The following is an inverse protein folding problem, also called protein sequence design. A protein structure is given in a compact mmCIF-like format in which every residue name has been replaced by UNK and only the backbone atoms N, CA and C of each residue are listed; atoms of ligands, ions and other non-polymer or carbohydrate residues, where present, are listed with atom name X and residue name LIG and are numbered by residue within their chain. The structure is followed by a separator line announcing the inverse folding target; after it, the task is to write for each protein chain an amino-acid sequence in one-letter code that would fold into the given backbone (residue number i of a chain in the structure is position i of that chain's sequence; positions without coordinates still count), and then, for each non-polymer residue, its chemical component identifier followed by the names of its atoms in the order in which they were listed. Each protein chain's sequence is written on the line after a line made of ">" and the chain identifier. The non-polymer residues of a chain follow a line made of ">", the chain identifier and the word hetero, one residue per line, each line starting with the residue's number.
data_IF_230666630729
#
_entry.id   IF_230666630729
#
_cell.length_a   1.000
_cell.length_b   1.000
_cell.length_c   1.000
_cell.angle_alpha   90.00
_cell.angle_beta   90.00
_cell.angle_gamma   90.00
#
_symmetry.space_group_name_H-M   'P 1'
#
loop_
_entity.id
_entity.type
_entity.pdbx_description
1 polymer ?
#
# COMPACT_ATOMS: atom_id res chain seq x y z
N UNK A 1 13.08 -4.76 -2.29
CA UNK A 1 12.98 -4.47 -3.85
C UNK A 1 14.23 -3.76 -4.28
N UNK A 2 15.11 -3.96 -5.69
CA UNK A 2 15.91 -3.11 -6.22
C UNK A 2 15.76 -2.13 -6.38
N UNK A 3 16.72 -1.01 -6.44
CA UNK A 3 16.89 0.26 -7.47
C UNK A 3 17.15 0.06 -8.18
N UNK A 4 16.17 0.52 -9.38
CA UNK A 4 16.53 0.13 -11.03
C UNK A 4 16.08 2.10 -11.60
N UNK A 5 16.86 1.79 -12.59
CA UNK A 5 17.39 3.41 -13.31
C UNK A 5 15.80 2.86 -14.71
N UNK A 6 14.98 4.16 -14.54
CA UNK A 6 14.49 4.56 -16.24
C UNK A 6 14.43 5.72 -16.62
N UNK A 7 14.63 5.64 -18.02
CA UNK A 7 14.74 6.83 -18.70
C UNK A 7 13.63 7.09 -19.45
N UNK A 8 13.11 8.39 -19.88
CA UNK A 8 12.25 8.63 -20.76
C UNK A 8 13.28 10.17 -20.78
N UNK A 9 12.42 10.43 -22.70
CA UNK A 9 12.88 12.09 -23.15
C UNK A 9 11.48 12.62 -23.95
N UNK A 10 11.86 13.87 -24.41
CA UNK A 10 10.65 14.24 -25.00
C UNK A 10 11.05 15.97 -25.48
N UNK A 11 11.12 16.37 -26.89
CA UNK A 11 11.16 17.59 -27.26
C UNK A 11 10.16 18.27 -26.64
N UNK A 12 10.02 20.01 -26.71
CA UNK A 12 9.19 20.98 -27.14
C UNK A 12 9.50 21.52 -28.20
N UNK A 13 8.47 22.25 -28.91
CA UNK A 13 8.42 23.30 -30.19
C UNK A 13 9.01 24.62 -29.61
N UNK A 14 8.68 25.04 -28.36
CA UNK A 14 9.34 26.50 -27.93
C UNK A 14 9.81 26.21 -26.66
N UNK A 15 10.70 27.03 -26.55
CA UNK A 15 11.26 27.54 -24.92
C UNK A 15 10.60 28.34 -24.01
N UNK A 16 9.61 27.90 -23.88
CA UNK A 16 8.16 28.88 -23.01
C UNK A 16 8.09 28.08 -21.52
N UNK A 17 8.13 28.61 -20.15
CA UNK A 17 7.75 28.01 -19.33
C UNK A 17 6.40 26.80 -19.71
N UNK A 18 5.31 27.26 -19.75
CA UNK A 18 4.36 26.13 -20.16
C UNK A 18 4.52 25.34 -21.16
N UNK A 19 5.21 25.23 -22.13
CA UNK A 19 5.87 24.31 -23.11
C UNK A 19 6.46 23.16 -22.32
N UNK A 20 7.59 23.29 -21.42
CA UNK A 20 8.98 22.75 -21.05
C UNK A 20 7.99 22.02 -19.88
N UNK A 21 6.89 22.48 -18.94
CA UNK A 21 6.41 22.05 -18.21
C UNK A 21 4.84 20.77 -18.56
N UNK A 22 4.32 21.48 -19.83
CA UNK A 22 3.16 20.50 -20.62
C UNK A 22 3.75 18.74 -21.05
N UNK A 23 5.05 19.49 -21.72
CA UNK A 23 6.04 18.06 -22.21
C UNK A 23 6.43 17.59 -20.90
N UNK A 24 7.34 18.27 -19.96
CA UNK A 24 7.32 16.81 -19.08
C UNK A 24 6.53 16.49 -18.28
N UNK A 25 5.39 16.93 -18.01
CA UNK A 25 4.50 16.39 -17.50
C UNK A 25 3.61 14.88 -18.33
N UNK A 26 3.55 15.19 -19.50
CA UNK A 26 3.12 14.76 -20.39
C UNK A 26 4.14 13.35 -20.62
N UNK A 27 5.19 13.41 -20.42
CA UNK A 27 6.20 12.51 -20.57
C UNK A 27 6.40 11.73 -19.05
N UNK A 28 6.04 12.27 -18.00
CA UNK A 28 6.24 11.53 -16.23
C UNK A 28 4.65 10.62 -16.31
N UNK A 29 3.79 11.09 -16.95
CA UNK A 29 2.75 10.49 -17.21
C UNK A 29 2.54 9.15 -17.99
N UNK A 30 3.44 9.57 -19.28
CA UNK A 30 3.85 7.96 -20.33
C UNK A 30 4.66 6.76 -19.49
N UNK A 31 5.86 7.61 -18.49
CA UNK A 31 6.75 6.81 -17.68
C UNK A 31 5.70 5.99 -17.23
N UNK A 32 5.24 6.92 -15.83
CA UNK A 32 4.28 6.43 -14.78
C UNK A 32 3.28 4.99 -15.40
N UNK A 33 2.55 5.40 -16.61
CA UNK A 33 1.61 4.60 -16.76
C UNK A 33 2.29 3.02 -17.50
N UNK A 34 3.38 3.44 -18.20
CA UNK A 34 3.93 2.31 -18.76
C UNK A 34 4.46 1.08 -18.03
N UNK A 35 4.82 1.73 -16.76
CA UNK A 35 5.54 0.93 -15.73
C UNK A 35 4.89 0.59 -14.31
N UNK A 36 3.94 1.14 -14.12
CA UNK A 36 3.15 1.16 -13.03
C UNK A 36 3.71 1.71 -11.93
N UNK A 37 4.41 2.92 -12.15
CA UNK A 37 5.24 3.42 -11.32
C UNK A 37 4.15 3.92 -10.17
N UNK A 38 4.71 3.82 -9.02
CA UNK A 38 3.86 5.20 -7.59
C UNK A 38 5.46 5.89 -7.33
N UNK A 39 4.30 7.01 -7.03
CA UNK A 39 5.72 8.30 -6.61
C UNK A 39 6.23 7.59 -5.41
N UNK A 40 5.04 7.38 -4.50
CA UNK A 40 6.53 6.70 -3.29
C UNK A 40 7.63 5.42 -3.26
N UNK A 41 7.85 5.11 -4.81
CA UNK A 41 8.29 3.76 -4.72
C UNK A 41 10.01 5.43 -5.72
N UNK A 42 9.97 6.17 -6.17
CA UNK A 42 10.35 6.59 -6.78
C UNK A 42 11.90 7.57 -5.38
N UNK A 43 13.21 6.35 -5.42
CA UNK A 43 14.14 7.28 -5.09
C UNK A 43 14.72 8.59 -5.32
N UNK A 44 14.52 8.80 -6.67
CA UNK A 44 15.19 10.34 -7.06
C UNK A 44 14.97 10.42 -8.62
N UNK A 45 14.47 11.51 -9.24
CA UNK A 45 14.70 11.55 -10.44
C UNK A 45 15.26 12.78 -11.03
N UNK A 46 16.32 12.70 -12.27
CA UNK A 46 17.40 13.49 -12.41
C UNK A 46 16.81 14.04 -14.13
N UNK A 47 16.44 15.15 -13.82
CA UNK A 47 16.11 15.94 -15.34
C UNK A 47 17.40 16.32 -16.04
N UNK A 48 17.36 16.68 -17.49
CA UNK A 48 17.93 17.30 -17.92
C UNK A 48 17.81 18.42 -19.14
N UNK A 49 17.92 19.09 -19.34
CA UNK A 49 17.76 19.85 -21.02
C UNK A 49 18.99 20.27 -21.68
N UNK A 50 18.48 20.08 -22.79
CA UNK A 50 19.57 20.46 -23.62
C UNK A 50 19.68 22.56 -23.53
N UNK A 51 20.62 23.09 -24.08
CA UNK A 51 21.01 24.96 -23.25
C UNK A 51 20.14 25.57 -24.04
N UNK A 52 19.77 25.20 -25.06
CA UNK A 52 18.01 26.13 -25.46
C UNK A 52 16.99 26.13 -25.14
N UNK A 53 17.03 25.32 -24.07
CA UNK A 53 15.74 25.42 -22.75
C UNK A 53 16.39 26.21 -21.65
N UNK A 54 15.84 26.98 -21.37
CA UNK A 54 15.84 27.61 -20.10
C UNK A 54 14.96 28.80 -19.46
N UNK A 55 13.92 28.59 -20.18
CA UNK A 55 12.37 29.33 -19.54
C UNK A 55 11.71 28.46 -17.84
N UNK A 56 12.11 27.39 -18.02
CA UNK A 56 11.40 26.45 -16.56
C UNK A 56 12.64 25.68 -16.36
N UNK A 57 12.54 25.17 -15.15
CA UNK A 57 13.06 23.70 -14.31
C UNK A 57 11.70 22.60 -14.61
N UNK A 58 12.47 21.78 -15.53
CA UNK A 58 11.07 20.34 -15.88
C UNK A 58 11.00 19.32 -14.22
N UNK A 59 11.71 19.85 -13.69
CA UNK A 59 11.24 19.27 -11.62
C UNK A 59 10.12 19.65 -11.37
N UNK A 60 9.91 21.06 -11.59
CA UNK A 60 8.57 22.07 -11.38
C UNK A 60 7.37 20.99 -11.70
N UNK A 61 7.21 20.11 -13.00
CA UNK A 61 6.16 19.49 -13.99
C UNK A 61 5.82 18.32 -12.50
N UNK A 62 7.35 17.99 -11.90
CA UNK A 62 6.86 16.67 -11.02
C UNK A 62 6.39 16.79 -9.76
N UNK A 63 6.89 18.23 -9.69
CA UNK A 63 6.51 18.38 -7.64
C UNK A 63 4.91 19.22 -7.73
N UNK A 64 4.38 19.25 -9.52
CA UNK A 64 2.88 19.61 -9.50
C UNK A 64 2.22 18.68 -9.60
N UNK A 65 2.74 17.18 -10.07
CA UNK A 65 2.14 16.04 -10.15
C UNK A 65 2.22 15.12 -8.92
N UNK A 66 2.74 16.25 -7.50
CA UNK A 66 2.54 15.61 -6.51
C UNK A 66 3.71 14.82 -6.24
N UNK A 67 4.93 14.86 -6.39
CA UNK A 67 6.32 14.36 -6.05
C UNK A 67 6.87 15.27 -5.24
N UNK A 68 6.03 15.49 -3.98
CA UNK A 68 6.84 16.68 -2.86
C UNK A 68 7.80 16.16 -2.77
N UNK A 69 8.09 14.88 -1.92
CA UNK A 69 9.29 14.54 -0.84
C UNK A 69 10.43 13.75 -1.52
N UNK A 70 10.42 13.19 -3.25
CA UNK A 70 11.04 12.99 -4.12
C UNK A 70 12.49 13.79 -4.48
N UNK A 71 13.62 13.46 -4.37
CA UNK A 71 14.51 14.31 -4.43
C UNK A 71 14.60 14.66 -5.94
N UNK A 72 14.82 15.67 -6.38
CA UNK A 72 14.43 16.08 -7.79
C UNK A 72 15.94 17.41 -7.97
N UNK A 73 16.73 16.94 -9.23
CA UNK A 73 17.60 17.86 -9.65
C UNK A 73 17.75 17.97 -11.04
N UNK A 74 17.65 19.29 -11.35
CA UNK A 74 18.05 19.62 -12.85
C UNK A 74 19.31 19.87 -13.11
N UNK A 75 19.77 19.77 -14.54
CA UNK A 75 21.00 19.94 -14.58
C UNK A 75 20.79 19.95 -16.06
N UNK A 76 21.86 21.02 -16.99
CA UNK A 76 21.68 21.10 -17.98
C UNK A 76 22.56 19.87 -18.34
N UNK A 77 22.16 19.28 -19.72
CA UNK A 77 22.54 18.15 -20.78
C UNK A 77 23.97 18.91 -21.07
N UNK A 78 25.02 17.59 -21.67
CA UNK A 78 26.08 17.64 -22.15
C UNK A 78 25.89 18.41 -24.05
N UNK A 79 26.65 19.69 -23.83
CA UNK A 79 26.28 20.67 -25.21
C UNK A 79 27.14 19.47 -26.43
N UNK A 80 26.25 18.46 -26.71
CA UNK A 80 27.31 17.44 -27.95
C UNK A 80 26.71 18.45 -29.42
N UNK A 81 27.52 18.86 -30.18
CA UNK A 81 27.51 19.78 -31.59
C UNK A 81 25.90 18.33 -32.22
N UNK A 82 25.51 18.96 -33.05
CA UNK A 82 24.56 18.01 -33.50
C UNK A 82 23.65 17.67 -32.85
N UNK A 83 23.75 17.87 -31.60
CA UNK A 83 22.60 17.04 -30.90
C UNK A 83 21.23 17.23 -30.72
N UNK A 84 20.13 16.64 -30.34
CA UNK A 84 18.77 16.63 -30.65
C UNK A 84 18.34 17.95 -29.80
N UNK A 85 17.67 19.32 -30.20
CA UNK A 85 17.83 20.33 -30.22
C UNK A 85 16.20 20.48 -29.00
N UNK A 86 16.09 21.25 -28.40
CA UNK A 86 14.57 21.31 -27.10
C UNK A 86 14.56 19.93 -26.87
N UNK A 87 15.14 19.73 -26.32
CA UNK A 87 14.88 18.50 -25.85
C UNK A 87 15.14 17.93 -24.29
N UNK A 88 13.70 17.67 -23.54
CA UNK A 88 14.18 17.52 -22.09
C UNK A 88 14.12 16.24 -21.66
N UNK A 89 15.13 15.36 -21.23
CA UNK A 89 15.42 14.28 -20.43
C UNK A 89 15.17 14.09 -18.71
N UNK A 90 14.71 13.08 -18.64
CA UNK A 90 14.45 12.27 -17.08
C UNK A 90 14.92 10.62 -16.60
N UNK A 91 15.91 10.85 -15.94
CA UNK A 91 16.50 9.86 -15.50
C UNK A 91 15.89 9.64 -13.88
N UNK A 92 14.54 8.58 -13.95
CA UNK A 92 13.80 8.58 -12.66
C UNK A 92 14.27 6.98 -12.01
N UNK A 93 15.38 7.21 -10.37
CA UNK A 93 15.60 5.91 -9.49
C UNK A 93 14.01 5.54 -8.87
N UNK A 94 14.26 4.27 -9.16
CA UNK A 94 12.70 3.60 -8.45
C UNK A 94 12.73 2.61 -7.97
N UNK A 95 12.63 2.15 -6.95
CA UNK A 95 12.35 1.03 -6.17
C UNK A 95 11.66 -0.17 -7.20
N UNK A 96 11.86 -1.42 -7.53
CA UNK A 96 11.07 -2.01 -7.95
C UNK A 96 11.25 -3.91 -8.19
N UNK A 97 10.07 -4.37 -8.00
CA UNK A 97 10.50 -6.03 -8.53
C UNK A 97 10.66 -5.94 -9.97
N UNK A 98 10.30 -5.39 -10.48
CA UNK A 98 10.05 -5.75 -12.04
C UNK A 98 11.76 -6.14 -12.42
N UNK A 99 11.73 -6.97 -13.35
CA UNK A 99 13.37 -7.27 -13.78
C UNK A 99 13.27 -6.72 -14.62
N UNK A 100 15.05 -6.45 -14.98
CA UNK A 100 15.08 -5.06 -16.17
C UNK A 100 15.04 -5.50 -17.17
N UNK A 101 14.36 -6.61 -17.79
CA UNK A 101 13.92 -6.93 -18.95
C UNK A 101 12.52 -6.04 -19.29
N UNK A 102 11.33 -5.68 -18.26
CA UNK A 102 10.19 -5.78 -17.90
C UNK A 102 10.27 -3.95 -17.94
N UNK A 103 11.53 -3.05 -17.92
CA UNK A 103 11.39 -1.78 -17.73
C UNK A 103 10.95 -0.81 -19.18
N UNK A 104 10.21 -0.65 -19.53
CA UNK A 104 9.45 0.46 -20.65
C UNK A 104 10.41 1.76 -20.51
N UNK A 105 11.46 2.47 -20.72
CA UNK A 105 12.02 3.45 -21.14
C UNK A 105 10.85 4.31 -22.28
N UNK A 106 10.46 5.40 -22.08
CA UNK A 106 9.18 6.14 -22.89
C UNK A 106 10.18 7.27 -23.65
N UNK A 107 10.27 7.29 -25.15
CA UNK A 107 10.61 8.62 -26.21
C UNK A 107 9.11 9.33 -26.65
N UNK A 108 9.23 10.42 -26.73
CA UNK A 108 7.97 11.00 -27.42
C UNK A 108 8.52 11.90 -27.93
N UNK A 109 7.64 12.76 -28.64
CA UNK A 109 7.72 13.55 -30.00
C UNK A 109 9.13 13.52 -30.39
N UNK A 110 10.24 14.35 -30.93
CA UNK A 110 11.35 13.75 -31.81
C UNK A 110 12.57 12.78 -31.15
N UNK A 111 12.79 12.82 -29.71
CA UNK A 111 13.50 11.77 -28.89
C UNK A 111 13.11 10.83 -29.23
N UNK A 112 12.15 9.98 -30.04
CA UNK A 112 12.26 8.67 -30.29
C UNK A 112 12.87 8.14 -31.08
N UNK A 113 14.11 9.61 -32.07
CA UNK A 113 15.15 8.82 -32.46
C UNK A 113 16.38 8.66 -31.97
N UNK A 114 16.19 9.10 -30.25
CA UNK A 114 17.31 9.15 -29.56
C UNK A 114 17.60 7.27 -29.11
N UNK A 115 16.75 6.33 -29.32
CA UNK A 115 16.62 5.20 -29.26
C UNK A 115 15.62 4.43 -30.05
N UNK A 116 16.61 4.27 -31.15
CA UNK A 116 15.56 3.61 -32.53
C UNK A 116 15.48 2.14 -32.11
N UNK A 117 16.33 1.60 -31.39
CA UNK A 117 16.46 0.04 -30.83
C UNK A 117 15.24 -0.25 -29.83
N UNK A 118 14.32 1.00 -29.36
CA UNK A 118 13.28 0.60 -28.97
C UNK A 118 11.87 1.34 -29.27
N UNK A 119 11.98 1.56 -30.12
CA UNK A 119 10.89 2.30 -31.17
C UNK A 119 10.26 0.87 -31.97
N UNK A 120 8.99 1.06 -31.65
CA UNK A 120 8.40 -0.28 -32.04
C UNK A 120 8.18 0.05 -33.40
N UNK A 121 8.00 -0.71 -34.57
CA UNK A 121 7.31 -0.80 -35.92
C UNK A 121 6.43 -0.12 -35.66
N UNK A 122 5.69 0.78 -36.55
CA UNK A 122 4.91 1.53 -36.26
C UNK A 122 3.81 0.90 -36.43
N UNK A 123 2.49 1.11 -35.91
CA UNK A 123 1.26 0.73 -35.90
C UNK A 123 0.56 1.22 -37.69
N UNK A 124 -0.05 -0.18 -37.64
CA UNK A 124 -0.71 -0.51 -39.48
C UNK A 124 -1.55 -1.50 -38.90
N UNK A 125 -1.92 -2.04 -38.46
CA UNK A 125 -3.19 -3.45 -38.89
C UNK A 125 -4.52 -3.33 -37.81
N UNK A 126 -5.89 -2.87 -38.23
CA UNK A 126 -6.93 -3.28 -38.02
C UNK A 126 -8.02 -2.81 -39.03
N UNK A 127 -8.37 -2.76 -40.08
CA UNK A 127 -9.28 -3.15 -41.17
C UNK A 127 -10.30 -4.56 -40.90
N UNK A 128 -11.02 -4.09 -40.27
CA UNK A 128 -12.35 -4.50 -40.03
C UNK A 128 -12.50 -6.50 -39.06
N UNK A 129 -12.85 -6.34 -37.90
CA UNK A 129 -13.93 -7.86 -37.76
C UNK A 129 -15.02 -6.88 -36.43
N UNK A 130 -16.15 -6.77 -36.87
CA UNK A 130 -17.04 -6.81 -35.87
C UNK A 130 -17.40 -7.76 -34.97
N UNK A 131 -17.76 -7.69 -33.74
CA UNK A 131 -18.49 -8.91 -32.99
C UNK A 131 -18.12 -8.17 -31.24
N UNK A 132 -19.64 -7.85 -31.19
CA UNK A 132 -19.84 -7.04 -29.85
C UNK A 132 -19.29 -7.64 -28.44
N UNK A 133 -19.30 -6.87 -27.73
CA UNK A 133 -19.60 -7.39 -25.60
C UNK A 133 -19.38 -6.51 -25.07
N UNK A 134 -20.92 -6.33 -24.51
CA UNK A 134 -21.50 -4.86 -23.20
C UNK A 134 -20.59 -4.92 -22.26
N UNK A 135 -19.69 -4.24 -21.74
CA UNK A 135 -19.52 -4.08 -21.18
C UNK A 135 -19.75 -2.56 -20.39
N UNK A 136 -19.96 -2.95 -18.57
CA UNK A 136 -20.77 -1.79 -18.46
C UNK A 136 -19.27 -0.55 -17.67
N UNK A 137 -20.17 0.37 -17.55
CA UNK A 137 -19.26 1.95 -17.25
C UNK A 137 -19.27 1.68 -15.93
N UNK A 138 -18.08 1.53 -14.90
CA UNK A 138 -18.32 1.95 -13.57
C UNK A 138 -16.77 2.71 -13.59
N UNK A 139 -17.50 4.08 -13.27
CA UNK A 139 -16.14 4.93 -13.61
C UNK A 139 -15.49 4.93 -11.58
N UNK A 140 -14.40 5.01 -11.59
CA UNK A 140 -13.92 5.19 -10.25
C UNK A 140 -14.83 6.46 -9.54
N UNK A 141 -15.23 6.40 -8.16
CA UNK A 141 -15.71 6.90 -7.19
C UNK A 141 -14.79 7.92 -6.50
N UNK A 142 -14.50 9.25 -6.13
CA UNK A 142 -13.98 9.72 -5.29
C UNK A 142 -13.50 9.04 -3.89
N UNK A 143 -12.27 9.31 -3.23
CA UNK A 143 -11.13 9.70 -2.21
C UNK A 143 -11.98 9.23 -1.04
N UNK A 144 -11.16 8.67 -0.09
CA UNK A 144 -10.72 9.84 0.68
C UNK A 144 -9.05 9.97 1.61
N UNK A 145 -9.04 11.07 1.61
CA UNK A 145 -7.75 11.18 2.01
C UNK A 145 -7.62 11.30 3.88
N UNK A 146 -6.61 10.49 4.06
CA UNK A 146 -6.22 10.74 5.63
C UNK A 146 -5.20 9.78 5.72
N UNK A 147 -4.03 11.43 6.56
CA UNK A 147 -2.98 11.57 7.33
C UNK A 147 -1.58 11.05 6.75
N UNK A 148 -1.18 11.47 5.73
CA UNK A 148 0.86 12.08 5.52
C UNK A 148 1.80 10.65 6.26
N UNK A 149 1.18 9.36 5.82
CA UNK A 149 2.46 8.47 6.50
C UNK A 149 2.34 7.81 4.52
N UNK A 150 3.94 7.06 4.78
CA UNK A 150 3.71 6.91 3.34
C UNK A 150 3.54 5.56 3.65
N UNK A 151 2.28 5.32 2.31
CA UNK A 151 1.31 4.64 1.57
C UNK A 151 2.67 3.11 1.95
N UNK A 152 2.95 1.82 2.96
CA UNK A 152 3.59 0.82 2.19
C UNK A 152 2.56 0.40 0.99
N UNK A 153 3.10 0.27 0.53
CA UNK A 153 2.36 -0.75 -1.31
C UNK A 153 2.67 -2.04 -1.19
N UNK A 154 1.56 -2.55 -0.86
CA UNK A 154 1.60 -4.19 -1.01
C UNK A 154 1.47 -4.76 -2.42
N UNK A 155 2.41 -5.63 -2.60
CA UNK A 155 2.24 -6.32 -4.20
C UNK A 155 0.43 -6.96 -4.19
N UNK A 156 0.24 -6.72 -5.64
CA UNK A 156 -1.10 -7.36 -5.90
C UNK A 156 -1.32 -8.95 -5.47
N UNK A 157 -2.06 -9.77 -4.37
CA UNK A 157 -1.74 -11.17 -4.40
C UNK A 157 -1.14 -11.65 -2.86
N UNK A 158 -0.34 -10.52 -2.39
CA UNK A 158 0.38 -10.59 -1.26
C UNK A 158 -0.68 -11.28 -0.05
N UNK A 159 0.35 -12.23 0.37
CA UNK A 159 -0.55 -12.72 1.69
C UNK A 159 -0.19 -11.96 3.10
N UNK A 160 -0.73 -11.54 3.88
CA UNK A 160 -0.36 -10.93 5.25
C UNK A 160 -0.62 -12.14 6.32
N UNK A 161 0.19 -12.56 7.12
CA UNK A 161 0.29 -13.71 8.36
C UNK A 161 0.05 -12.50 9.54
N UNK A 162 -0.53 -13.34 10.75
CA UNK A 162 -1.02 -12.45 11.90
C UNK A 162 -1.25 -13.47 12.91
N UNK A 163 -0.47 -13.17 14.18
CA UNK A 163 -1.51 -13.98 15.39
C UNK A 163 -2.80 -14.33 15.68
N UNK A 164 -3.44 -14.65 15.84
CA UNK A 164 -4.77 -14.90 16.27
C UNK A 164 -5.52 -15.82 15.38
N UNK A 165 -7.04 -15.73 15.74
CA UNK A 165 -8.02 -15.98 14.61
C UNK A 165 -8.58 -14.92 13.62
N UNK A 166 -9.51 -15.70 12.72
CA UNK A 166 -10.15 -14.52 12.54
C UNK A 166 -11.15 -13.27 13.06
N UNK A 167 -11.23 -11.74 12.86
CA UNK A 167 -11.54 -11.32 13.75
C UNK A 167 -11.01 -10.69 14.70
N UNK A 168 -9.50 -11.10 14.49
CA UNK A 168 -8.85 -10.53 15.61
C UNK A 168 -8.29 -9.02 15.73
N UNK A 169 -8.24 -8.34 16.54
CA UNK A 169 -7.54 -6.70 15.84
C UNK A 169 -6.28 -7.04 15.59
N UNK A 170 -5.25 -7.93 15.41
CA UNK A 170 -4.03 -7.75 14.36
C UNK A 170 -4.94 -7.99 13.05
N UNK A 171 -5.89 -8.68 12.40
CA UNK A 171 -6.32 -8.58 11.47
C UNK A 171 -6.89 -7.66 10.87
N UNK A 172 -7.90 -7.14 11.72
CA UNK A 172 -8.55 -5.59 11.37
C UNK A 172 -7.20 -4.15 11.24
N UNK A 173 -6.39 -4.53 11.81
CA UNK A 173 -5.10 -3.44 11.89
C UNK A 173 -4.56 -3.78 10.34
N UNK A 174 -4.71 -5.04 9.74
CA UNK A 174 -4.34 -5.15 8.12
C UNK A 174 -4.89 -4.28 7.46
N UNK A 175 -6.52 -4.83 7.23
CA UNK A 175 -7.66 -4.14 7.00
C UNK A 175 -7.78 -3.09 7.22
N UNK A 176 -6.98 -1.91 8.33
CA UNK A 176 -7.30 -0.35 8.20
C UNK A 176 -6.10 0.04 7.39
N UNK A 177 -5.20 -1.04 7.20
CA UNK A 177 -3.74 -0.31 6.84
C UNK A 177 -3.95 -0.53 5.25
N UNK A 178 -4.28 -1.56 4.71
CA UNK A 178 -4.31 -2.16 3.37
C UNK A 178 -5.34 -2.45 2.60
N UNK A 179 -6.81 -2.72 3.31
CA UNK A 179 -7.98 -3.11 2.69
C UNK A 179 -8.43 -3.93 3.10
N UNK A 180 -9.48 -4.52 2.65
CA UNK A 180 -10.33 -5.47 3.22
C UNK A 180 -10.19 -6.50 2.05
N UNK A 181 -9.39 -6.49 0.82
CA UNK A 181 -9.54 -7.41 0.02
C UNK A 181 -8.15 -8.03 -0.02
N UNK A 182 -7.08 -8.33 0.64
CA UNK A 182 -5.89 -8.60 1.18
C UNK A 182 -6.19 -10.01 1.21
N UNK A 183 -5.43 -10.94 1.31
CA UNK A 183 -5.73 -12.11 1.79
C UNK A 183 -5.11 -12.17 3.39
N UNK A 184 -5.35 -12.69 3.72
CA UNK A 184 -4.66 -12.44 5.26
C UNK A 184 -4.97 -13.95 5.62
N UNK A 185 -3.36 -14.41 6.94
CA UNK A 185 -3.22 -16.10 6.82
C UNK A 185 -3.03 -15.72 8.79
N UNK A 186 -4.14 -16.50 9.62
CA UNK A 186 -4.10 -16.44 10.88
C UNK A 186 -2.58 -17.77 11.55
N UNK A 187 -2.24 -17.70 12.18
CA UNK A 187 -0.85 -18.10 12.76
C UNK A 187 -1.27 -18.06 14.48
N UNK A 188 -0.92 -19.00 15.13
CA UNK A 188 -1.00 -19.64 16.46
C UNK A 188 -0.44 -18.97 17.46
N UNK A 189 1.06 -19.00 16.75
CA UNK A 189 1.81 -18.27 18.03
C UNK A 189 2.52 -16.79 17.15
N UNK A 190 3.67 -16.11 17.56
CA UNK A 190 4.35 -14.66 16.85
C UNK A 190 5.31 -15.93 15.92
N UNK A 191 6.09 -16.81 16.65
CA UNK A 191 7.58 -17.84 15.85
C UNK A 191 6.31 -18.34 14.37
N UNK A 192 5.27 -18.35 14.47
CA UNK A 192 4.64 -19.17 12.84
C UNK A 192 4.24 -17.98 11.76
N UNK A 193 4.28 -16.44 12.77
CA UNK A 193 4.31 -15.24 12.05
C UNK A 193 5.47 -15.66 11.28
N UNK A 194 6.80 -15.34 11.96
CA UNK A 194 8.36 -15.62 11.32
C UNK A 194 8.34 -16.83 10.21
N UNK A 195 8.43 -17.77 10.90
CA UNK A 195 8.14 -18.91 9.74
C UNK A 195 7.54 -19.23 8.48
N UNK A 196 6.11 -18.44 8.62
CA UNK A 196 5.72 -18.30 7.44
C UNK A 196 5.96 -16.87 6.61
N UNK A 197 6.54 -16.65 7.27
CA UNK A 197 7.37 -14.72 6.07
C UNK A 197 8.50 -15.41 5.63
N UNK A 198 9.15 -16.26 6.39
CA UNK A 198 10.70 -16.64 6.31
C UNK A 198 10.27 -17.92 4.99
N UNK A 199 9.28 -18.88 4.78
CA UNK A 199 9.28 -20.02 4.08
C UNK A 199 8.70 -19.55 2.72
N UNK A 200 8.09 -18.26 2.76
CA UNK A 200 7.39 -17.68 1.84
C UNK A 200 5.84 -18.07 1.79
N UNK A 201 5.16 -18.95 2.67
CA UNK A 201 4.06 -19.38 2.75
C UNK A 201 3.60 -17.93 3.14
N UNK A 202 3.40 -16.46 3.32
CA UNK A 202 2.90 -15.24 3.54
C UNK A 202 4.04 -14.21 3.47
N UNK A 203 3.77 -13.21 2.42
CA UNK A 203 4.56 -12.43 2.26
C UNK A 203 4.98 -11.37 3.05
N UNK A 204 4.27 -11.01 3.99
CA UNK A 204 4.33 -10.20 5.04
C UNK A 204 4.00 -10.99 6.23
N UNK A 205 4.33 -10.27 7.45
CA UNK A 205 3.61 -10.46 8.74
C UNK A 205 3.26 -9.15 9.89
N UNK A 206 1.92 -9.09 10.20
CA UNK A 206 2.00 -7.96 11.40
C UNK A 206 2.13 -8.89 12.81
N UNK A 207 2.67 -8.15 13.56
CA UNK A 207 3.34 -8.27 14.41
C UNK A 207 3.20 -7.13 15.22
N UNK A 208 2.47 -7.22 17.00
CA UNK A 208 2.28 -6.65 17.74
C UNK A 208 3.25 -6.46 18.65
N UNK A 209 3.99 -4.58 18.76
CA UNK A 209 5.13 -4.79 19.48
C UNK A 209 5.38 -4.07 20.07
N UNK A 210 3.77 -3.58 20.45
CA UNK A 210 3.81 -2.39 21.90
C UNK A 210 2.08 -2.39 21.85
N UNK A 211 1.59 -2.03 23.29
CA UNK A 211 0.38 -1.80 23.47
C UNK A 211 -0.11 -0.71 24.69
N UNK A 212 -0.65 0.14 24.67
CA UNK A 212 -0.63 1.69 25.44
C UNK A 212 -1.35 1.09 26.93
N UNK A 213 -1.95 -0.25 27.03
CA UNK A 213 -2.23 -0.35 28.11
C UNK A 213 -1.22 -1.61 29.17
N UNK A 214 -0.86 -2.43 28.32
CA UNK A 214 0.47 -3.76 28.66
C UNK A 214 1.76 -2.77 28.23
N UNK A 215 2.36 -2.18 27.70
CA UNK A 215 3.42 -1.89 27.31
C UNK A 215 3.84 -2.19 26.42
N UNK A 216 5.27 -3.06 25.93
CA UNK A 216 6.04 -3.64 25.01
C UNK A 216 6.11 -4.75 24.96
N UNK A 217 5.63 -5.26 24.32
CA UNK A 217 5.44 -7.42 23.97
C UNK A 217 7.09 -7.37 23.37
N UNK A 218 7.83 -7.87 24.59
CA UNK A 218 9.12 -8.04 24.37
C UNK A 218 9.28 -9.15 23.78
N UNK A 219 8.19 -10.44 23.66
CA UNK A 219 8.65 -11.57 23.18
C UNK A 219 8.60 -11.20 21.30
N UNK A 220 8.19 -10.11 20.82
CA UNK A 220 7.80 -9.62 19.34
C UNK A 220 9.56 -9.11 19.17
N UNK A 221 10.06 -8.62 20.14
CA UNK A 221 11.38 -7.70 20.07
C UNK A 221 12.27 -9.09 20.09
N UNK A 222 12.43 -10.26 21.06
CA UNK A 222 13.41 -11.06 20.86
C UNK A 222 13.27 -11.78 19.86
N UNK A 223 12.06 -11.77 18.78
CA UNK A 223 12.11 -12.75 17.79
C UNK A 223 12.45 -11.96 16.33
N UNK A 224 12.01 -10.22 16.26
CA UNK A 224 13.15 -9.39 15.37
C UNK A 224 14.42 -9.14 15.63
N UNK A 225 14.93 -9.90 16.25
CA UNK A 225 16.49 -9.47 16.71
C UNK A 225 16.80 -11.12 16.01
N UNK A 226 16.13 -12.13 16.88
CA UNK A 226 16.76 -13.81 16.12
C UNK A 226 16.50 -14.06 14.89
N UNK A 227 15.49 -13.26 14.07
CA UNK A 227 15.26 -13.62 12.81
C UNK A 227 15.90 -12.15 11.73
N UNK A 228 16.36 -12.47 10.43
CA UNK A 228 16.69 -11.56 9.29
C UNK A 228 15.64 -11.40 8.20
N UNK A 229 14.20 -10.37 9.24
CA UNK A 229 13.32 -9.62 8.70
C UNK A 229 13.21 -8.51 8.68
N UNK A 230 12.83 -7.63 8.10
CA UNK A 230 12.73 -5.93 8.00
C UNK A 230 11.57 -5.31 8.14
N UNK A 231 11.47 -4.19 9.02
CA UNK A 231 10.57 -3.95 9.36
C UNK A 231 9.97 -3.05 7.95
N UNK A 232 8.68 -3.21 7.38
CA UNK A 232 8.11 -2.38 6.31
C UNK A 232 7.12 -1.55 6.36
N UNK A 233 6.31 -1.20 7.10
CA UNK A 233 5.64 -0.67 7.50
C UNK A 233 5.15 -0.63 9.09
N UNK A 234 4.33 0.66 9.78
CA UNK A 234 3.84 0.59 11.28
C UNK A 234 2.51 0.91 10.74
N UNK A 235 1.63 0.08 11.75
CA UNK A 235 0.14 0.48 11.91
C UNK A 235 -0.41 0.92 13.40
N UNK A 236 -1.07 1.81 13.79
CA UNK A 236 -1.42 2.44 14.82
C UNK A 236 -3.18 1.92 14.74
N UNK A 237 -3.47 1.13 15.42
CA UNK A 237 -4.86 0.47 15.72
C UNK A 237 -5.73 0.95 16.99
N UNK A 238 -6.35 1.79 16.88
CA UNK A 238 -7.57 2.26 18.45
C UNK A 238 -8.55 1.05 18.77
N UNK A 239 -7.61 0.56 19.48
CA UNK A 239 -8.86 -0.95 20.23
C UNK A 239 -10.07 -0.26 20.86
N UNK A 240 -11.48 -1.08 19.78
CA UNK A 240 -12.43 -0.69 20.52
C UNK A 240 -12.90 -1.56 20.62
N UNK A 241 -13.61 -2.24 21.88
CA UNK A 241 -14.18 -3.31 22.40
C UNK A 241 -15.93 -3.14 21.93
N UNK A 242 -16.29 -4.19 21.65
CA UNK A 242 -17.87 -4.12 20.42
C UNK A 242 -18.68 -5.45 21.63
N UNK A 243 -19.91 -5.36 22.13
CA UNK A 243 -20.11 -6.17 22.68
C UNK A 243 -20.65 -6.74 21.65
N UNK A 244 -21.18 -8.11 21.75
CA UNK A 244 -21.64 -8.91 21.08
C UNK A 244 -22.81 -10.20 21.48
N UNK A 245 -23.98 -10.28 20.70
CA UNK A 245 -24.88 -11.35 21.03
C UNK A 245 -25.38 -11.62 19.53
N UNK A 246 -26.06 -13.39 19.85
CA UNK A 246 -26.80 -13.27 19.00
C UNK A 246 -28.08 -12.81 18.50
N UNK A 247 -28.33 -12.46 17.10
CA UNK A 247 -29.55 -11.75 16.67
C UNK A 247 -31.08 -12.01 18.10
N UNK A 248 -31.69 -10.78 18.20
CA UNK A 248 -32.71 -10.94 19.15
C UNK A 248 -32.58 -11.25 20.50
N UNK A 249 -31.41 -11.28 20.71
CA UNK A 249 -30.65 -11.05 22.86
C UNK A 249 -31.20 -9.82 23.04
N UNK A 250 -31.61 -9.40 23.88
CA UNK A 250 -32.02 -8.28 24.99
C UNK A 250 -30.87 -8.13 25.76
N UNK A 251 -30.62 -6.75 25.82
CA UNK A 251 -29.50 -6.73 26.95
C UNK A 251 -29.53 -6.67 28.28
N UNK A 252 -31.02 -7.08 28.89
CA UNK A 252 -31.68 -7.68 29.96
C UNK A 252 -31.41 -9.21 30.19
N UNK A 253 -31.37 -9.78 28.95
CA UNK A 253 -31.54 -11.32 29.28
C UNK A 253 -29.71 -11.50 29.30
N UNK A 254 -28.88 -10.89 29.16
CA UNK A 254 -27.64 -11.08 29.00
C UNK A 254 -26.91 -10.93 30.77
N UNK A 255 -26.25 -12.12 31.09
CA UNK A 255 -25.71 -12.38 32.05
C UNK A 255 -24.32 -12.69 32.59
N UNK A 256 -23.49 -13.10 31.48
CA UNK A 256 -22.14 -13.30 31.48
C UNK A 256 -21.37 -12.82 29.82
N UNK A 257 -20.58 -12.56 30.15
CA UNK A 257 -19.63 -11.75 28.98
C UNK A 257 -18.45 -12.50 28.71
N UNK A 258 -18.44 -13.50 27.27
CA UNK A 258 -16.91 -13.85 27.18
C UNK A 258 -16.19 -13.25 26.43
N UNK A 259 -14.51 -12.81 26.84
CA UNK A 259 -13.79 -12.32 26.11
C UNK A 259 -11.99 -13.29 27.12
N UNK A 260 -11.44 -12.46 26.34
CA UNK A 260 -9.46 -12.51 26.65
C UNK A 260 -9.55 -11.52 28.04
N UNK A 261 -8.95 -11.72 28.86
CA UNK A 261 -8.62 -11.96 29.73
C UNK A 261 -8.56 -9.89 30.03
N UNK A 262 -7.48 -9.47 29.07
CA UNK A 262 -7.11 -8.28 28.70
C UNK A 262 -7.72 -7.19 28.77
N UNK A 263 -8.96 -7.90 27.41
CA UNK A 263 -10.11 -7.11 27.36
C UNK A 263 -11.35 -6.90 28.58
N UNK A 264 -11.67 -7.74 28.98
CA UNK A 264 -12.43 -8.35 30.54
C UNK A 264 -11.75 -6.96 31.17
N UNK A 265 -10.55 -6.49 31.56
CA UNK A 265 -9.99 -5.90 32.44
C UNK A 265 -10.44 -4.82 31.68
N UNK A 266 -9.89 -4.32 30.41
CA UNK A 266 -10.48 -2.64 30.07
C UNK A 266 -11.74 -2.44 29.63
N UNK A 267 -12.83 -3.52 30.00
CA UNK A 267 -13.95 -3.34 30.14
C UNK A 267 -15.06 -3.35 31.51
N UNK A 268 -14.12 -3.98 32.32
CA UNK A 268 -14.37 -4.34 33.87
C UNK A 268 -15.52 -3.20 34.42
N UNK A 269 -15.46 -1.85 34.37
CA UNK A 269 -16.58 -0.70 34.86
C UNK A 269 -17.79 -1.19 34.04
N UNK A 270 -17.72 -1.35 32.52
CA UNK A 270 -18.71 -1.39 31.66
C UNK A 270 -19.28 -2.45 32.56
N UNK A 271 -18.92 -3.77 32.63
CA UNK A 271 -19.69 -4.94 32.93
C UNK A 271 -20.14 -4.86 34.19
N UNK A 272 -19.09 -4.29 35.27
CA UNK A 272 -20.21 -4.27 36.41
C UNK A 272 -21.18 -3.21 36.68
N UNK A 273 -21.42 -2.26 36.12
CA UNK A 273 -22.48 -1.30 35.90
C UNK A 273 -23.57 -1.87 35.52
N UNK A 274 -23.29 -2.92 34.60
CA UNK A 274 -24.86 -3.89 34.58
C UNK A 274 -24.95 -5.50 35.15
N UNK A 275 -24.15 -5.69 36.02
CA UNK A 275 -23.99 -6.35 36.90
C UNK A 275 -23.80 -7.67 35.81
N UNK A 276 -22.65 -8.06 35.17
CA UNK A 276 -22.70 -8.71 34.05
C UNK A 276 -21.39 -9.55 34.25
N UNK A 277 -21.47 -10.87 34.48
CA UNK A 277 -19.97 -11.21 34.79
C UNK A 277 -18.93 -11.89 33.92
N UNK A 278 -18.10 -11.42 34.42
CA UNK A 278 -16.52 -11.43 32.65
C UNK A 278 -16.07 -12.70 32.57
N UNK A 279 -16.20 -13.76 31.81
CA UNK A 279 -15.65 -14.97 31.86
C UNK A 279 -14.68 -14.99 30.73
N UNK A 280 -13.41 -15.45 31.57
CA UNK A 280 -12.01 -15.39 30.59
C UNK A 280 -12.16 -16.58 29.68
N UNK A 281 -12.03 -16.31 28.64
CA UNK A 281 -11.50 -17.25 27.17
C UNK A 281 -10.50 -16.86 26.77
N UNK A 282 -9.89 -17.77 25.58
CA UNK A 282 -8.17 -17.97 25.53
C UNK A 282 -7.89 -16.75 24.10
N UNK A 283 -9.24 -16.23 23.59
CA UNK A 283 -9.17 -14.52 22.70
C UNK A 283 -10.02 -14.22 22.56
N UNK A 284 -10.35 -13.34 21.64
CA UNK A 284 -11.50 -12.01 21.88
C UNK A 284 -11.83 -12.74 20.95
N UNK A 285 -11.35 -13.14 19.84
CA UNK A 285 -12.12 -13.51 17.74
C UNK A 285 -12.67 -14.67 18.17
N UNK A 286 -12.33 -15.65 18.76
CA UNK A 286 -12.70 -17.14 19.20
C UNK A 286 -14.10 -17.04 20.24
N UNK A 287 -13.84 -16.14 21.36
CA UNK A 287 -15.09 -15.91 21.77
C UNK A 287 -16.45 -15.69 21.30
N UNK A 288 -16.42 -14.96 20.30
CA UNK A 288 -17.38 -14.18 19.88
C UNK A 288 -17.59 -15.61 18.41
N UNK A 289 -17.00 -16.35 17.39
CA UNK A 289 -16.85 -17.31 17.08
C UNK A 289 -17.45 -18.43 18.24
N UNK A 290 -17.52 -18.84 19.10
CA UNK A 290 -17.74 -19.91 20.17
C UNK A 290 -19.24 -19.20 19.90
N UNK A 291 -19.50 -18.05 20.62
CA UNK A 291 -20.93 -17.47 20.96
C UNK A 291 -21.93 -17.65 19.71
N UNK A 292 -21.19 -17.40 18.19
CA UNK A 292 -21.92 -17.84 17.20
C UNK A 292 -22.19 -19.11 16.86
N UNK A 293 -21.72 -20.17 17.39
CA UNK A 293 -21.81 -21.60 16.71
C UNK A 293 -22.56 -22.51 18.15
N UNK A 294 -22.17 -21.79 19.62
CA UNK A 294 -23.07 -22.62 20.73
C UNK A 294 -24.96 -21.89 20.91
N UNK A 295 -24.65 -20.58 20.77
CA UNK A 295 -25.54 -19.60 20.61
C UNK A 295 -25.92 -19.50 22.29
N UNK A 296 -25.72 -20.08 23.65
CA UNK A 296 -25.87 -20.05 24.85
C UNK A 296 -26.85 -18.93 25.43
N UNK A 297 -27.42 -19.22 26.12
CA UNK A 297 -28.50 -18.26 26.65
C UNK A 297 -28.03 -17.28 27.40
N UNK A 298 -28.25 -15.79 27.44
CA UNK A 298 -27.55 -14.61 28.26
C UNK A 298 -26.29 -14.67 28.40
N UNK A 299 -25.49 -15.17 26.91
CA UNK A 299 -24.42 -15.07 26.93
C UNK A 299 -24.08 -13.80 25.89
N UNK A 300 -22.64 -12.88 26.36
CA UNK A 300 -22.55 -12.00 25.48
C UNK A 300 -21.04 -12.02 25.24
N UNK A 301 -20.18 -11.76 24.18
CA UNK A 301 -18.81 -11.56 24.07
C UNK A 301 -18.49 -10.46 23.54
N UNK A 302 -16.74 -10.31 24.33
CA UNK A 302 -16.30 -8.79 23.66
C UNK A 302 -15.04 -9.06 22.90
N UNK A 303 -15.32 -8.64 21.61
CA UNK A 303 -14.66 -8.53 20.64
C UNK A 303 -14.51 -7.21 19.73
N UNK A 304 -13.25 -7.04 18.50
CA UNK A 304 -13.18 -6.35 17.69
C UNK A 304 -14.66 -6.08 17.01
N UNK A 305 -14.87 -5.10 16.38
CA UNK A 305 -15.81 -4.74 15.26
C UNK A 305 -15.72 -5.71 13.71
N UNK A 306 -14.62 -6.35 13.54
CA UNK A 306 -14.79 -7.01 12.04
C UNK A 306 -15.15 -8.63 12.61
N UNK A 307 -15.01 -8.68 14.35
CA UNK A 307 -15.37 -10.35 14.87
C UNK A 307 -17.01 -10.55 14.62
#
# INVERSE_FOLDING_TARGET
>A
MLCRGIRGATTVDENSQPAILAATQELLHALISANDIFPADIASAIFTVTPDLNAAFPAEAARRMGWTDVPLMDAVEVPVLDGLPHCIRVLVHWNTSRPPEAVHHVYLRGAIGLRPDLATPNGDRASGRNGGRTGSTSSPAPRPEANGQPVFHIPHGATVTYQGEPGAYSQEAIFQYLGNHIQTLPSASFEEIFAAVESGKATYGLLPVENSQAGSINQAYDLLLDHDLRIAAEVKLRVRHCLLAPPGTKPADIRRVRSHPQALAQCDRYLKTRGWEGVSAYDTAGSARELAATREPGTAAIASALA
#
